data_IF_754147190201
#
_entry.id   IF_754147190201
#
_cell.length_a   1.000
_cell.length_b   1.000
_cell.length_c   1.000
_cell.angle_alpha   90.00
_cell.angle_beta   90.00
_cell.angle_gamma   90.00
#
_symmetry.space_group_name_H-M   'P 1'
#
loop_
_entity.id
_entity.type
_entity.pdbx_description
1 polymer ?
#
# COMPACT_ATOMS: atom_id res chain seq x y z
N UNK A 1 -1.43 22.71 8.88
CA UNK A 1 -1.99 20.92 8.65
C UNK A 1 -3.09 20.89 8.35
N UNK A 2 -3.98 20.22 7.69
CA UNK A 2 -5.68 20.57 7.56
C UNK A 2 -5.95 19.66 8.51
N UNK A 3 -6.97 19.45 9.27
CA UNK A 3 -6.89 18.63 10.80
C UNK A 3 -8.31 17.39 9.68
N UNK A 4 -7.91 15.98 9.95
CA UNK A 4 -8.63 14.90 9.36
C UNK A 4 -10.43 15.26 9.97
N UNK A 5 -11.41 15.39 9.09
CA UNK A 5 -12.24 15.41 9.60
C UNK A 5 -13.06 13.50 9.97
N UNK A 6 -12.72 13.04 10.82
CA UNK A 6 -13.22 12.17 11.36
C UNK A 6 -14.46 11.36 11.04
N UNK A 7 -15.16 12.18 11.39
CA UNK A 7 -16.97 11.99 11.15
C UNK A 7 -17.41 11.52 9.42
N UNK A 8 -16.71 13.09 8.78
CA UNK A 8 -16.93 12.34 7.15
C UNK A 8 -16.15 11.28 6.60
N UNK A 9 -15.23 10.65 7.38
CA UNK A 9 -14.56 9.81 6.85
C UNK A 9 -14.94 8.41 7.40
N UNK A 10 -15.45 8.47 8.62
CA UNK A 10 -16.81 7.58 8.98
C UNK A 10 -18.03 7.39 8.27
N UNK A 11 -18.13 8.12 7.57
CA UNK A 11 -19.50 8.41 7.04
C UNK A 11 -19.45 7.91 5.81
N UNK A 12 -17.98 7.83 4.77
CA UNK A 12 -17.44 7.40 4.02
C UNK A 12 -17.68 6.18 3.85
N UNK A 13 -16.37 5.70 4.71
CA UNK A 13 -15.96 4.30 4.89
C UNK A 13 -17.12 3.10 5.15
N UNK A 14 -18.28 3.88 5.95
CA UNK A 14 -19.49 2.88 6.02
C UNK A 14 -20.52 2.87 4.81
N UNK A 15 -20.57 4.40 3.74
CA UNK A 15 -20.97 3.91 2.75
C UNK A 15 -20.56 2.81 1.83
N UNK A 16 -18.59 3.12 1.22
CA UNK A 16 -17.96 2.17 1.00
C UNK A 16 -18.85 0.77 1.27
N UNK A 17 -18.35 0.66 2.53
CA UNK A 17 -18.83 -0.74 3.09
C UNK A 17 -19.88 -1.33 3.27
N UNK A 18 -20.93 -1.20 2.98
CA UNK A 18 -22.42 -1.08 2.92
C UNK A 18 -22.72 -1.16 1.12
N UNK A 19 -22.18 -0.45 0.37
CA UNK A 19 -22.40 -0.37 -0.82
C UNK A 19 -21.43 -1.99 -1.50
N UNK A 20 -20.64 -2.16 -0.81
CA UNK A 20 -19.72 -3.57 -1.13
C UNK A 20 -20.34 -4.82 -0.30
N UNK A 21 -20.74 -5.20 0.86
CA UNK A 21 -21.65 -6.00 1.72
C UNK A 21 -23.03 -6.47 0.86
N UNK A 22 -23.64 -5.45 0.57
CA UNK A 22 -25.02 -5.43 -1.12
C UNK A 22 -24.59 -5.55 -1.97
N UNK A 23 -23.52 -6.06 -2.20
CA UNK A 23 -22.83 -6.48 -3.52
C UNK A 23 -23.24 -5.70 -4.94
N UNK A 24 -22.89 -4.04 -4.53
CA UNK A 24 -23.57 -3.37 -5.21
C UNK A 24 -22.51 -3.55 -6.73
N UNK A 25 -22.62 -2.92 -7.84
CA UNK A 25 -22.25 -2.91 -9.10
C UNK A 25 -20.40 -2.69 -8.84
N UNK A 26 -19.28 -3.01 -9.45
CA UNK A 26 -18.01 -2.76 -9.27
C UNK A 26 -18.32 -1.47 -9.31
N UNK A 27 -18.56 -0.82 -10.51
CA UNK A 27 -18.22 0.87 -10.65
C UNK A 27 -18.72 1.37 -9.64
N UNK A 28 -19.88 1.42 -9.09
CA UNK A 28 -20.47 2.12 -7.95
C UNK A 28 -19.72 1.91 -6.74
N UNK A 29 -19.08 0.81 -6.55
CA UNK A 29 -18.17 -0.05 -5.21
C UNK A 29 -17.21 0.85 -5.34
N UNK A 30 -15.88 1.25 -6.65
CA UNK A 30 -14.96 1.74 -6.89
C UNK A 30 -15.46 3.56 -6.78
N UNK A 31 -16.45 3.88 -7.63
CA UNK A 31 -16.62 5.23 -7.10
C UNK A 31 -16.52 5.83 -5.78
N UNK A 32 -17.35 5.22 -4.88
CA UNK A 32 -17.32 5.07 -3.24
C UNK A 32 -15.83 5.10 -2.79
N UNK A 33 -15.31 3.84 -3.16
CA UNK A 33 -13.72 4.04 -2.55
C UNK A 33 -12.82 5.26 -3.03
N UNK A 34 -13.31 5.57 -4.24
CA UNK A 34 -12.12 6.72 -4.99
C UNK A 34 -13.02 7.78 -4.34
N UNK A 35 -13.88 8.08 -3.58
CA UNK A 35 -14.49 9.77 -3.36
C UNK A 35 -13.52 9.31 -1.66
N UNK A 36 -13.76 7.83 -0.70
CA UNK A 36 -13.47 7.76 0.34
C UNK A 36 -11.75 8.04 0.86
N UNK A 37 -10.99 7.40 -0.32
CA UNK A 37 -9.54 7.70 -0.63
C UNK A 37 -9.32 9.07 -0.44
N UNK A 38 -9.70 9.89 -1.42
CA UNK A 38 -9.33 10.98 -1.85
C UNK A 38 -9.76 12.36 -0.60
N UNK A 39 -11.02 11.91 0.13
CA UNK A 39 -11.38 12.32 1.67
C UNK A 39 -10.39 12.23 2.38
N UNK A 40 -9.89 10.74 2.82
CA UNK A 40 -8.87 9.93 3.31
C UNK A 40 -7.91 11.43 3.42
N UNK A 41 -7.40 11.44 2.45
CA UNK A 41 -5.92 11.77 1.88
C UNK A 41 -6.10 13.36 1.56
N UNK A 42 -7.15 14.13 2.49
CA UNK A 42 -7.39 15.38 2.43
C UNK A 42 -7.31 15.99 1.06
N UNK A 43 -7.60 15.84 0.26
CA UNK A 43 -8.17 16.25 -0.91
C UNK A 43 -6.90 17.08 -1.47
N UNK A 44 -5.98 15.66 -1.75
CA UNK A 44 -4.48 16.28 -2.17
C UNK A 44 -3.62 15.31 -2.99
N UNK A 45 -3.23 15.23 -3.24
CA UNK A 45 -1.91 13.92 -3.87
C UNK A 45 -1.11 13.98 -2.74
N UNK A 46 -1.03 12.53 -2.52
CA UNK A 46 -0.27 12.29 -1.12
C UNK A 46 1.44 12.55 -1.37
N UNK A 47 1.89 12.24 -2.49
CA UNK A 47 3.02 12.15 -3.00
C UNK A 47 3.40 13.91 -3.30
N UNK A 48 2.60 14.58 -4.05
CA UNK A 48 3.08 16.42 -4.45
C UNK A 48 2.51 17.29 -4.09
N UNK A 49 1.38 17.12 -3.21
CA UNK A 49 0.40 17.98 -1.64
C UNK A 49 -0.69 18.82 -3.39
N UNK A 50 -0.32 18.54 -4.70
CA UNK A 50 -0.99 18.98 -5.88
C UNK A 50 -2.75 18.88 -5.55
N UNK A 51 -3.34 19.72 -5.41
CA UNK A 51 -4.76 19.59 -5.27
C UNK A 51 -5.73 19.54 -6.76
N UNK A 52 -5.30 19.94 -7.96
CA UNK A 52 -5.74 19.53 -8.94
C UNK A 52 -5.89 18.23 -9.48
N UNK A 53 -6.73 17.89 -10.28
CA UNK A 53 -6.41 16.59 -11.48
C UNK A 53 -6.32 15.35 -10.31
N UNK A 54 -6.73 15.08 -9.45
CA UNK A 54 -6.94 14.03 -8.26
C UNK A 54 -7.67 12.68 -9.17
N UNK A 55 -7.03 11.85 -8.65
CA UNK A 55 -7.25 10.72 -8.68
C UNK A 55 -6.82 9.74 -7.67
N UNK A 56 -7.97 8.51 -7.09
CA UNK A 56 -7.38 7.33 -6.19
C UNK A 56 -6.43 6.19 -7.04
N UNK A 57 -5.57 6.55 -6.65
CA UNK A 57 -5.04 5.14 -7.54
C UNK A 57 -4.71 3.79 -6.44
N UNK A 58 -4.64 2.50 -7.39
CA UNK A 58 -4.30 1.49 -6.81
C UNK A 58 -2.77 1.08 -5.91
N UNK A 59 -2.88 0.53 -5.12
CA UNK A 59 -1.33 0.55 -4.50
C UNK A 59 -0.91 -0.64 -5.09
N UNK A 60 -1.75 -1.88 -4.35
CA UNK A 60 -1.53 -3.30 -4.52
C UNK A 60 -2.34 -3.81 -5.90
N UNK A 61 -1.80 -4.55 -6.80
CA UNK A 61 -2.28 -5.10 -8.02
C UNK A 61 -3.75 -5.65 -7.94
N UNK A 62 -4.71 -5.12 -8.55
CA UNK A 62 -6.18 -5.82 -8.23
C UNK A 62 -6.33 -7.57 -9.17
N UNK A 63 -5.26 -7.61 -10.06
CA UNK A 63 -5.04 -8.76 -10.60
C UNK A 63 -4.76 -9.98 -9.88
N UNK A 64 -3.73 -9.28 -8.51
CA UNK A 64 -3.31 -10.39 -7.31
C UNK A 64 -4.58 -10.88 -6.36
N UNK A 65 -4.98 -9.41 -6.00
CA UNK A 65 -5.84 -9.94 -5.15
C UNK A 65 -7.50 -9.03 -5.13
N UNK A 66 -8.06 -9.22 -6.23
CA UNK A 66 -9.74 -9.02 -6.81
C UNK A 66 -10.43 -8.16 -5.55
N UNK A 67 -10.47 -8.80 -4.47
CA UNK A 67 -11.08 -8.89 -3.56
C UNK A 67 -10.83 -7.56 -2.49
N UNK A 68 -9.42 -7.32 -2.47
CA UNK A 68 -8.66 -6.37 -2.15
C UNK A 68 -9.10 -5.12 -2.76
N UNK A 69 -9.84 -5.02 -3.79
CA UNK A 69 -9.63 -3.34 -4.70
C UNK A 69 -10.31 -2.45 -4.22
N UNK A 70 -11.39 -2.96 -3.01
CA UNK A 70 -12.12 -2.08 -1.99
C UNK A 70 -11.37 -1.91 -0.48
N UNK A 71 -10.65 -2.12 -0.21
CA UNK A 71 -9.39 -2.30 0.65
C UNK A 71 -9.03 -0.40 0.77
N UNK A 72 -9.78 0.16 1.97
CA UNK A 72 -9.30 1.30 1.81
C UNK A 72 -7.46 1.89 2.18
N UNK A 73 -7.28 1.12 2.92
CA UNK A 73 -4.84 0.89 2.79
C UNK A 73 -5.01 0.48 1.39
N UNK A 74 -5.89 0.15 0.41
CA UNK A 74 -4.72 -0.27 -1.18
C UNK A 74 -5.69 0.98 -1.93
N UNK A 75 -5.41 2.27 -1.18
CA UNK A 75 -5.53 3.32 -2.32
C UNK A 75 -4.90 4.86 -2.07
N UNK A 76 -4.13 5.36 -2.66
CA UNK A 76 -3.60 6.56 -2.68
C UNK A 76 -4.11 7.86 -3.45
N UNK A 77 -4.52 8.60 -3.17
CA UNK A 77 -4.91 10.15 -4.11
C UNK A 77 -3.55 10.48 -4.54
N UNK A 78 -3.41 10.40 -6.16
CA UNK A 78 -2.35 11.38 -6.78
C UNK A 78 -2.78 12.09 -7.64
N UNK A 79 -2.21 13.35 -8.17
CA UNK A 79 -2.38 13.94 -9.28
C UNK A 79 -2.08 12.89 -10.75
N UNK A 80 -2.65 13.79 -11.08
CA UNK A 80 -1.93 13.60 -12.84
C UNK A 80 -0.94 13.44 -12.97
N UNK A 81 0.00 13.68 -12.98
CA UNK A 81 1.62 13.83 -12.87
C UNK A 81 2.00 12.42 -12.21
N UNK A 82 1.93 12.57 -10.73
CA UNK A 82 2.28 11.55 -10.15
C UNK A 82 1.46 10.17 -10.46
N UNK A 83 0.20 10.28 -10.56
CA UNK A 83 -0.68 9.09 -11.18
C UNK A 83 0.24 8.35 -12.85
N UNK A 84 0.36 9.05 -13.54
CA UNK A 84 1.06 8.61 -14.59
C UNK A 84 2.36 8.32 -14.39
N UNK A 85 3.29 8.68 -13.63
CA UNK A 85 4.63 8.22 -13.11
C UNK A 85 4.63 7.21 -12.37
N UNK A 86 3.68 6.65 -11.83
CA UNK A 86 3.34 5.31 -11.35
C UNK A 86 3.16 4.10 -12.46
N UNK A 87 3.06 4.70 -13.70
CA UNK A 87 2.77 3.93 -14.81
C UNK A 87 3.61 4.13 -15.82
N UNK A 88 4.49 4.55 -15.72
CA UNK A 88 5.73 5.11 -16.67
C UNK A 88 6.94 3.67 -17.46
N UNK A 89 6.94 2.62 -16.59
CA UNK A 89 7.56 2.04 -16.71
C UNK A 89 6.82 0.67 -17.02
N UNK A 90 5.76 0.23 -16.58
CA UNK A 90 4.58 -0.66 -16.97
C UNK A 90 2.84 -0.63 -16.68
N UNK A 91 2.68 -0.68 -18.22
CA UNK A 91 1.09 -0.10 -18.51
C UNK A 91 0.02 -1.15 -18.59
N UNK A 92 1.00 -2.32 -18.80
CA UNK A 92 -0.07 -3.91 -19.22
C UNK A 92 -0.49 -4.44 -17.71
N UNK A 93 -1.39 -5.61 -18.32
CA UNK A 93 -1.60 -6.97 -17.68
C UNK A 93 -0.44 -7.40 -17.16
N UNK A 94 0.03 -8.13 -16.01
CA UNK A 94 1.09 -9.05 -16.08
C UNK A 94 1.10 -10.51 -16.56
N UNK A 95 2.19 -10.88 -17.14
CA UNK A 95 1.48 -12.40 -17.47
C UNK A 95 1.99 -13.40 -16.23
N UNK A 96 1.20 -13.57 -15.39
CA UNK A 96 0.93 -14.55 -14.39
C UNK A 96 2.19 -15.93 -15.06
N UNK A 97 2.44 -16.46 -15.70
CA UNK A 97 3.03 -17.97 -16.00
C UNK A 97 4.69 -17.20 -15.42
N UNK A 98 4.39 -16.00 -15.84
CA UNK A 98 6.32 -15.64 -15.52
C UNK A 98 6.76 -15.51 -14.56
N UNK A 99 8.45 -15.22 -13.83
CA UNK A 99 8.27 -14.81 -12.55
C UNK A 99 8.01 -13.18 -13.00
N UNK A 100 7.88 -12.94 -11.43
CA UNK A 100 7.53 -11.59 -11.25
C UNK A 100 7.95 -10.44 -11.67
N UNK A 101 9.29 -10.37 -11.74
CA UNK A 101 10.03 -9.10 -12.46
C UNK A 101 10.92 -9.49 -13.49
N UNK A 102 9.74 -10.52 -14.57
CA UNK A 102 10.77 -11.05 -15.83
C UNK A 102 9.88 -10.12 -16.71
N UNK A 103 8.69 -9.46 -16.63
CA UNK A 103 8.32 -8.52 -17.69
C UNK A 103 9.02 -6.75 -18.09
N UNK A 104 10.12 -6.52 -16.88
CA UNK A 104 10.47 -5.11 -17.13
C UNK A 104 10.23 -4.60 -15.44
N UNK A 105 10.41 -5.20 -14.48
CA UNK A 105 10.27 -4.68 -12.82
C UNK A 105 9.12 -4.44 -12.53
N UNK A 106 9.00 -4.96 -11.58
CA UNK A 106 7.86 -5.34 -10.83
C UNK A 106 7.47 -3.90 -10.28
N UNK A 107 6.17 -3.53 -10.01
CA UNK A 107 6.10 -2.46 -8.98
C UNK A 107 6.47 -3.07 -7.32
N UNK A 108 7.13 -3.68 -7.25
CA UNK A 108 7.38 -3.69 -6.11
C UNK A 108 7.93 -2.30 -5.38
N UNK A 109 9.24 -2.02 -5.64
CA UNK A 109 9.70 -0.46 -5.82
C UNK A 109 8.80 0.32 -5.68
N UNK A 110 7.50 0.46 -6.58
CA UNK A 110 6.59 1.71 -6.57
C UNK A 110 5.68 1.43 -5.71
N UNK A 111 5.29 0.23 -5.25
CA UNK A 111 4.20 -0.01 -3.98
C UNK A 111 4.97 0.01 -3.01
N UNK A 112 6.43 -0.51 -3.09
CA UNK A 112 7.00 0.30 -1.65
C UNK A 112 7.02 1.73 -0.95
N UNK A 113 7.47 2.34 -2.18
CA UNK A 113 7.33 4.09 -2.16
C UNK A 113 5.88 4.56 -1.40
N UNK A 114 4.97 4.09 -2.04
CA UNK A 114 3.36 4.69 -2.41
C UNK A 114 2.65 4.37 -0.77
N UNK A 115 3.23 2.94 -0.03
CA UNK A 115 3.01 2.77 1.04
C UNK A 115 3.98 3.33 2.07
N UNK A 116 4.78 3.60 1.82
CA UNK A 116 6.03 4.14 2.70
C UNK A 116 5.34 5.87 2.60
N UNK A 117 5.02 6.48 1.24
CA UNK A 117 4.29 7.86 1.73
C UNK A 117 2.96 8.07 2.37
N UNK A 118 2.30 6.78 2.18
CA UNK A 118 1.37 6.84 2.56
C UNK A 118 1.19 6.44 4.20
N UNK A 119 1.89 5.90 4.72
CA UNK A 119 2.29 5.22 5.77
C UNK A 119 2.70 6.86 6.94
N UNK A 120 3.60 7.38 6.03
CA UNK A 120 4.17 8.74 6.26
C UNK A 120 3.40 9.40 7.22
N UNK A 121 2.35 9.39 5.80
CA UNK A 121 1.26 11.21 5.94
C UNK A 121 0.17 10.26 6.74
N UNK A 122 0.28 9.20 7.35
CA UNK A 122 -0.88 8.77 8.05
C UNK A 122 -0.42 8.74 9.36
N UNK A 123 1.16 8.40 9.33
CA UNK A 123 1.66 9.32 10.97
C UNK A 123 1.17 10.56 11.15
N UNK A 124 1.91 11.49 10.19
CA UNK A 124 2.13 13.08 9.88
C UNK A 124 0.88 13.44 10.39
N UNK A 125 -0.53 13.20 10.45
CA UNK A 125 -1.90 13.19 10.51
C UNK A 125 -2.43 13.13 11.52
N UNK A 126 -1.84 11.97 12.53
CA UNK A 126 -2.22 11.34 13.27
C UNK A 126 -3.54 10.59 13.29
N UNK A 127 -3.78 9.53 11.78
CA UNK A 127 -4.40 8.85 10.97
C UNK A 127 -3.46 7.48 10.91
N UNK A 128 -3.18 7.12 11.62
CA UNK A 128 -2.06 5.94 11.59
C UNK A 128 -2.79 4.65 12.03
N UNK A 129 -3.86 4.68 12.23
CA UNK A 129 -4.99 3.65 12.54
C UNK A 129 -6.25 3.08 12.23
N UNK A 130 -6.32 1.59 12.19
CA UNK A 130 -7.31 1.22 11.70
C UNK A 130 -8.86 1.53 12.20
N UNK A 131 -9.67 2.22 10.99
CA UNK A 131 -10.30 0.99 9.93
C UNK A 131 -9.59 1.84 8.28
N UNK A 132 -9.00 3.26 8.13
CA UNK A 132 -9.03 4.06 7.07
C UNK A 132 -7.61 3.64 6.29
N UNK A 133 -6.89 2.85 6.81
CA UNK A 133 -5.85 2.20 5.98
C UNK A 133 -5.83 0.63 6.14
N UNK A 134 -6.66 0.50 6.19
CA UNK A 134 -7.10 -1.36 6.46
C UNK A 134 -6.85 -2.17 4.91
N UNK A 135 -5.77 -2.44 5.25
CA UNK A 135 -5.78 -4.11 4.15
C UNK A 135 -6.12 -5.41 4.39
N UNK A 136 -6.70 -5.82 3.80
CA UNK A 136 -7.02 -7.28 3.49
C UNK A 136 -6.15 -8.58 4.19
N UNK A 137 -6.49 -9.44 4.79
CA UNK A 137 -5.61 -10.18 5.15
C UNK A 137 -4.29 -11.24 4.11
N UNK A 138 -5.25 -10.88 2.83
CA UNK A 138 -5.28 -11.63 1.76
C UNK A 138 -3.68 -10.93 0.80
N UNK A 139 -4.12 -9.15 1.21
CA UNK A 139 -2.73 -8.35 0.86
C UNK A 139 -1.50 -8.74 1.89
N UNK A 140 -1.49 -9.03 2.50
CA UNK A 140 -0.56 -9.02 3.49
C UNK A 140 0.34 -10.74 3.75
N UNK A 141 -0.97 -11.42 3.21
CA UNK A 141 -0.20 -12.60 3.00
C UNK A 141 0.64 -13.11 1.83
N UNK A 142 0.03 -12.07 0.25
CA UNK A 142 0.86 -12.38 -0.75
C UNK A 142 2.35 -11.47 -0.60
N UNK A 143 2.40 -10.01 -0.11
CA UNK A 143 3.64 -9.91 0.21
C UNK A 143 4.24 -10.81 0.78
N UNK A 144 4.31 -10.92 2.20
CA UNK A 144 5.03 -11.87 2.66
C UNK A 144 5.27 -13.38 1.65
N UNK A 145 4.61 -13.71 0.65
CA UNK A 145 5.35 -14.51 0.13
C UNK A 145 5.94 -14.04 -0.94
N UNK A 146 5.49 -12.85 -1.56
CA UNK A 146 6.59 -12.18 -3.08
C UNK A 146 8.01 -11.99 -2.41
N UNK A 147 8.04 -11.39 -0.86
CA UNK A 147 9.47 -11.45 -0.20
C UNK A 147 10.29 -12.33 0.59
N UNK A 148 9.18 -13.60 0.39
CA UNK A 148 9.88 -15.03 0.65
C UNK A 148 10.08 -14.89 2.28
N UNK A 149 8.60 -14.43 3.15
CA UNK A 149 8.50 -14.78 4.12
C UNK A 149 7.41 -16.08 3.92
N UNK A 150 7.74 -16.55 5.67
CA UNK A 150 6.62 -17.22 5.78
C UNK A 150 5.16 -16.94 6.27
N UNK A 151 4.04 -17.41 5.90
CA UNK A 151 3.08 -17.04 6.08
C UNK A 151 2.60 -16.58 7.91
N UNK A 152 3.23 -17.31 8.88
CA UNK A 152 3.72 -17.33 9.80
C UNK A 152 4.55 -15.96 10.58
N UNK A 153 5.48 -15.19 9.68
CA UNK A 153 6.20 -14.74 10.04
C UNK A 153 5.68 -13.49 10.92
N UNK A 154 5.82 -12.62 12.06
CA UNK A 154 4.94 -11.62 12.65
C UNK A 154 5.97 -10.66 12.13
N UNK A 155 4.44 -9.24 11.43
CA UNK A 155 5.36 -8.07 11.82
C UNK A 155 4.46 -7.31 12.36
N UNK A 156 4.87 -6.20 13.08
CA UNK A 156 4.37 -5.63 14.25
C UNK A 156 3.45 -4.19 13.35
N UNK A 157 2.43 -3.74 14.24
CA UNK A 157 1.65 -2.54 13.37
C UNK A 157 0.56 -2.92 12.77
N UNK A 158 -0.47 -1.72 12.16
CA UNK A 158 -0.99 -1.40 11.15
C UNK A 158 -0.79 -2.59 10.36
N UNK A 159 -2.05 -2.72 9.46
CA UNK A 159 -1.88 -3.58 7.91
C UNK A 159 -1.03 -2.68 7.09
N UNK A 160 -1.46 -1.24 7.30
CA UNK A 160 -0.47 -0.42 5.84
C UNK A 160 0.72 -0.33 6.45
N UNK A 161 1.58 -0.15 8.15
CA UNK A 161 2.56 -0.76 8.54
C UNK A 161 2.93 -1.96 7.87
N UNK A 162 2.44 -2.58 8.50
CA UNK A 162 2.98 -3.90 7.75
C UNK A 162 3.16 -4.31 6.36
N UNK A 163 2.51 -4.03 5.83
CA UNK A 163 2.50 -3.64 3.97
C UNK A 163 3.52 -3.09 3.37
N UNK A 164 4.24 -2.12 3.82
CA UNK A 164 5.22 -0.97 4.05
C UNK A 164 6.40 -2.16 4.59
N UNK A 165 6.69 -2.81 5.57
CA UNK A 165 8.08 -3.33 6.41
C UNK A 165 8.16 -4.21 5.72
N UNK A 166 6.77 -5.16 5.24
CA UNK A 166 7.32 -6.32 4.23
C UNK A 166 8.02 -5.89 2.97
N UNK A 167 7.57 -4.84 2.22
CA UNK A 167 8.13 -4.38 1.28
C UNK A 167 9.98 -3.33 0.67
N UNK A 168 9.76 -3.25 2.19
CA UNK A 168 10.86 -2.49 2.43
C UNK A 168 11.70 -2.96 2.93
N UNK A 169 11.83 -4.61 3.89
CA UNK A 169 13.04 -5.24 4.14
C UNK A 169 13.16 -5.99 2.76
N UNK A 170 14.31 -6.05 2.01
CA UNK A 170 15.28 -7.06 1.49
C UNK A 170 14.43 -7.78 1.36
N UNK A 171 14.27 -8.82 -0.07
CA UNK A 171 13.83 -10.27 0.07
C UNK A 171 14.82 -11.31 0.62
N UNK A 172 14.31 -12.06 1.97
CA UNK A 172 14.59 -13.00 2.69
C UNK A 172 16.20 -13.46 2.36
N UNK A 173 15.89 -14.07 1.38
CA UNK A 173 17.04 -14.96 0.71
C UNK A 173 18.22 -14.47 0.67
N UNK A 174 18.73 -12.97 -0.34
CA UNK A 174 19.94 -12.48 -0.45
C UNK A 174 19.82 -11.90 0.99
N UNK A 175 18.92 -11.38 1.56
CA UNK A 175 19.15 -10.99 2.85
C UNK A 175 19.93 -11.49 3.93
N UNK A 176 19.56 -12.96 4.04
CA UNK A 176 19.71 -14.18 5.36
C UNK A 176 20.78 -13.98 4.62
N UNK A 177 21.29 -14.20 3.14
CA UNK A 177 22.47 -14.24 2.91
C UNK A 177 23.58 -13.16 2.97
N UNK A 178 23.59 -12.46 2.94
CA UNK A 178 24.17 -11.21 3.20
C UNK A 178 24.76 -11.21 5.00
N UNK A 179 23.40 -11.45 5.83
CA UNK A 179 23.93 -11.17 7.05
C UNK A 179 24.77 -12.71 7.36
N UNK A 180 24.65 -13.68 6.94
CA UNK A 180 25.52 -14.76 7.36
C UNK A 180 26.96 -14.72 6.49
N UNK A 181 27.01 -14.13 5.49
CA UNK A 181 28.54 -13.44 4.82
C UNK A 181 28.94 -12.88 6.18
N UNK A 182 28.62 -11.78 6.58
CA UNK A 182 28.82 -10.97 7.37
C UNK A 182 28.87 -11.71 8.86
N UNK A 183 28.52 -12.76 9.31
CA UNK A 183 28.42 -13.45 10.94
C UNK A 183 27.67 -13.45 11.51
N UNK A 184 26.17 -13.22 11.08
CA UNK A 184 24.56 -12.59 11.68
C UNK A 184 24.35 -13.59 11.55
N UNK A 185 23.49 -13.72 13.15
CA UNK A 185 22.29 -15.22 12.81
C UNK A 185 21.24 -14.64 12.25
N UNK A 186 20.78 -15.53 11.27
CA UNK A 186 20.27 -15.49 10.79
C UNK A 186 18.69 -15.86 11.08
N UNK A 187 17.76 -15.41 11.35
CA UNK A 187 16.19 -15.60 11.78
C UNK A 187 15.31 -15.17 10.95
N UNK A 188 14.04 -16.21 10.92
CA UNK A 188 12.75 -15.57 9.85
C UNK A 188 12.31 -14.13 10.54
N UNK A 189 12.54 -13.85 11.39
CA UNK A 189 11.71 -12.20 11.60
C UNK A 189 12.68 -11.19 11.59
N UNK A 190 11.97 -10.26 10.79
CA UNK A 190 12.21 -9.16 10.07
C UNK A 190 13.39 -7.87 11.24
N UNK A 191 13.82 -7.24 10.14
CA UNK A 191 14.61 -6.07 11.71
C UNK A 191 13.62 -5.42 12.16
N UNK A 192 13.35 -5.27 13.73
CA UNK A 192 12.22 -4.60 14.02
C UNK A 192 12.42 -3.14 14.05
N UNK A 193 13.41 -2.46 13.73
CA UNK A 193 13.44 -1.03 13.69
C UNK A 193 13.97 -0.64 12.45
N UNK A 194 12.85 0.04 12.00
CA UNK A 194 12.85 0.72 10.55
C UNK A 194 13.24 2.30 11.48
N UNK A 195 13.60 2.79 11.07
CA UNK A 195 13.86 4.60 12.24
C UNK A 195 12.90 4.97 11.73
N UNK A 196 12.21 6.02 12.72
CA UNK A 196 11.10 6.98 12.33
C UNK A 196 10.64 7.71 11.04
N UNK A 197 11.98 7.86 10.13
CA UNK A 197 11.83 8.48 9.04
C UNK A 197 12.75 8.09 8.45
N UNK A 198 11.43 7.87 7.31
CA UNK A 198 11.36 7.17 5.59
C UNK A 198 11.60 8.10 5.23
N UNK A 199 12.93 9.14 5.31
CA UNK A 199 13.13 10.49 4.42
C UNK A 199 14.76 10.05 3.41
N UNK A 200 14.55 9.34 2.88
CA UNK A 200 15.57 9.82 0.98
C UNK A 200 14.23 9.58 0.29
N UNK A 201 14.39 11.34 0.38
CA UNK A 201 14.21 12.33 -0.97
C UNK A 201 15.18 12.05 -1.88
N UNK A 202 14.20 11.22 -3.10
CA UNK A 202 14.81 11.17 -4.24
C UNK A 202 13.94 12.49 -5.14
#
# INVERSE_FOLDING_TARGET
>A
MIEPDIQLLDSKLSELQKAVSAGRSRSYCLSKWSEFVRSRDGQRCVDCYETNGLSAHHVFRKVLASSAQFDPGNGITLCRRCHKDCHKVFNRRPNLSLPVDAEGGEKLQVMERLYCILYQDSVERDLDYEPFYSLSAIVILTLKKMQGYSVDSYFPGSSLQQAFTILATCERQPRDALLAANGFSVGAEPIRDYPEFCALTW
#
